data_IF_571713623741
#
_entry.id   IF_571713623741
#
_cell.length_a   1.000
_cell.length_b   1.000
_cell.length_c   1.000
_cell.angle_alpha   90.00
_cell.angle_beta   90.00
_cell.angle_gamma   90.00
#
_symmetry.space_group_name_H-M   'P 1'
#
loop_
_entity.id
_entity.type
_entity.pdbx_description
1 polymer ?
#
# COMPACT_ATOMS: atom_id res chain seq x y z
N UNK A 1 0.70 2.90 -1.47
CA UNK A 1 1.83 2.11 -1.96
C UNK A 1 2.86 2.96 -2.88
N UNK A 2 1.63 3.42 -3.82
CA UNK A 2 2.71 4.62 -5.15
C UNK A 2 3.91 5.19 -4.37
N UNK A 3 2.92 6.24 -3.46
CA UNK A 3 3.81 7.36 -2.63
C UNK A 3 5.15 6.79 -1.90
N UNK A 4 5.15 5.51 -1.61
CA UNK A 4 6.13 4.47 -0.82
C UNK A 4 7.46 4.29 -1.99
N UNK A 5 6.62 3.86 -2.98
CA UNK A 5 7.28 3.53 -4.29
C UNK A 5 8.12 4.70 -4.73
N UNK A 6 7.99 5.42 -4.78
CA UNK A 6 8.06 7.18 -5.45
C UNK A 6 9.55 7.78 -5.02
N UNK A 7 8.89 7.76 -3.31
CA UNK A 7 9.76 8.28 -2.41
C UNK A 7 11.21 7.39 -2.21
N UNK A 8 11.14 5.80 -2.30
CA UNK A 8 12.33 5.28 -2.28
C UNK A 8 13.14 5.47 -3.71
N UNK A 9 12.33 5.46 -4.79
CA UNK A 9 12.83 5.70 -6.04
C UNK A 9 14.06 6.70 -6.18
N UNK A 10 13.00 8.46 -5.87
CA UNK A 10 13.51 9.43 -5.59
C UNK A 10 14.53 9.16 -4.57
N UNK A 11 14.77 8.76 -3.43
CA UNK A 11 16.11 9.16 -2.41
C UNK A 11 17.23 8.22 -3.20
N UNK A 12 16.62 7.08 -3.97
CA UNK A 12 17.98 6.58 -4.40
C UNK A 12 18.46 7.09 -5.39
N UNK A 13 17.90 7.40 -6.24
CA UNK A 13 18.32 8.04 -7.50
C UNK A 13 19.15 9.57 -7.10
N UNK A 14 18.38 10.50 -6.16
CA UNK A 14 18.71 11.57 -5.36
C UNK A 14 20.64 11.34 -5.33
N UNK A 15 20.85 9.98 -4.43
CA UNK A 15 22.04 9.32 -4.19
C UNK A 15 23.09 8.74 -4.83
N UNK A 16 22.46 8.44 -5.47
CA UNK A 16 23.29 7.49 -6.94
C UNK A 16 23.25 8.42 -8.34
N UNK A 17 22.41 8.98 -8.41
CA UNK A 17 22.45 9.93 -9.84
C UNK A 17 22.71 8.82 -10.88
N UNK A 18 21.72 8.28 -10.74
CA UNK A 18 21.23 6.64 -11.88
C UNK A 18 20.54 6.55 -12.34
N UNK A 19 20.60 6.23 -13.71
CA UNK A 19 19.22 5.94 -14.43
C UNK A 19 18.20 5.38 -14.55
N UNK A 20 16.80 5.53 -14.28
CA UNK A 20 15.99 4.57 -14.04
C UNK A 20 15.38 3.46 -15.01
N UNK A 21 15.06 2.39 -14.78
CA UNK A 21 14.29 1.72 -15.28
C UNK A 21 12.88 1.45 -14.70
N UNK A 22 11.63 1.47 -14.76
CA UNK A 22 10.07 0.79 -14.51
C UNK A 22 9.81 -0.44 -14.83
N UNK A 23 9.58 -1.16 -13.89
CA UNK A 23 8.86 -2.46 -14.37
C UNK A 23 6.94 -2.56 -14.14
N UNK A 24 6.52 -2.71 -15.07
CA UNK A 24 4.91 -3.53 -13.97
C UNK A 24 4.25 -4.13 -15.23
N UNK A 25 4.95 -5.25 -15.51
CA UNK A 25 5.18 -6.31 -16.24
C UNK A 25 3.14 -6.81 -15.47
N UNK A 26 2.54 -7.66 -16.40
CA UNK A 26 1.58 -8.66 -16.02
C UNK A 26 1.97 -9.41 -14.99
N UNK A 27 0.72 -9.71 -14.13
CA UNK A 27 1.18 -10.83 -13.46
C UNK A 27 1.33 -12.11 -13.64
N UNK A 28 0.60 -12.51 -14.88
CA UNK A 28 0.78 -14.22 -15.51
C UNK A 28 2.38 -13.83 -16.03
N UNK A 29 3.27 -15.02 -15.50
CA UNK A 29 4.72 -15.23 -15.58
C UNK A 29 4.83 -16.50 -16.46
N UNK A 30 6.34 -16.67 -16.95
CA UNK A 30 6.93 -17.65 -17.26
C UNK A 30 7.17 -18.97 -15.84
N UNK A 31 7.41 -19.87 -15.56
CA UNK A 31 7.58 -20.60 -14.52
C UNK A 31 9.25 -20.23 -14.38
N UNK A 32 9.67 -20.45 -15.71
CA UNK A 32 11.28 -20.11 -15.94
C UNK A 32 11.83 -18.92 -15.66
N UNK A 33 10.99 -17.35 -15.79
CA UNK A 33 11.28 -16.09 -14.98
C UNK A 33 10.56 -15.91 -13.55
N UNK A 34 9.90 -16.54 -13.18
CA UNK A 34 9.54 -16.45 -11.54
C UNK A 34 10.73 -17.87 -10.73
N UNK A 35 11.35 -18.81 -11.52
CA UNK A 35 12.05 -19.60 -10.76
C UNK A 35 13.56 -19.96 -11.30
N UNK A 36 13.58 -20.28 -12.46
CA UNK A 36 15.19 -21.14 -13.02
C UNK A 36 15.36 -19.90 -13.32
N UNK A 37 15.45 -18.87 -14.17
CA UNK A 37 16.69 -17.99 -13.83
C UNK A 37 17.11 -17.33 -12.85
N UNK A 38 16.09 -17.20 -11.91
CA UNK A 38 16.49 -17.21 -10.49
C UNK A 38 16.78 -17.65 -9.80
N UNK A 39 18.01 -18.72 -10.49
CA UNK A 39 18.74 -19.69 -9.37
C UNK A 39 17.90 -20.58 -8.48
N UNK A 40 16.65 -20.69 -8.49
CA UNK A 40 15.60 -21.48 -7.59
C UNK A 40 15.65 -23.10 -7.75
N UNK A 41 16.18 -23.77 -7.02
CA UNK A 41 16.56 -25.35 -7.40
C UNK A 41 14.93 -25.87 -7.65
N UNK A 42 14.76 -26.85 -8.26
CA UNK A 42 14.07 -27.43 -8.86
C UNK A 42 13.29 -28.22 -8.11
N UNK A 43 13.59 -28.23 -6.94
CA UNK A 43 12.97 -29.45 -5.38
C UNK A 43 12.53 -28.47 -5.05
N UNK A 44 12.87 -26.42 -4.80
CA UNK A 44 12.40 -26.19 -4.06
C UNK A 44 10.68 -26.14 -3.55
N UNK A 45 10.88 -26.06 -2.14
CA UNK A 45 9.67 -25.72 -1.71
C UNK A 45 8.32 -24.68 -2.09
N UNK A 46 9.45 -23.49 -2.56
CA UNK A 46 8.57 -22.65 -2.95
C UNK A 46 7.83 -22.82 -4.27
N UNK A 47 8.23 -23.68 -5.32
CA UNK A 47 7.59 -24.36 -6.60
C UNK A 47 6.09 -24.57 -6.06
N UNK A 48 6.07 -25.71 -4.83
CA UNK A 48 4.89 -26.52 -4.68
C UNK A 48 3.66 -25.63 -4.90
N UNK A 49 3.04 -26.69 -5.63
CA UNK A 49 1.53 -26.40 -5.92
C UNK A 49 0.49 -25.60 -4.40
N UNK A 50 1.17 -25.75 -3.33
CA UNK A 50 0.36 -25.28 -2.09
C UNK A 50 0.45 -23.82 -2.10
N UNK A 51 1.88 -23.76 -2.49
CA UNK A 51 2.76 -21.86 -2.37
C UNK A 51 2.13 -21.17 -3.67
N UNK A 52 2.37 -21.83 -4.77
CA UNK A 52 2.34 -21.38 -6.21
C UNK A 52 1.12 -21.55 -7.03
N UNK A 53 0.25 -20.36 -7.37
CA UNK A 53 -0.32 -20.57 -8.26
C UNK A 53 -0.22 -20.60 -9.55
N UNK A 54 -0.16 -21.75 -10.14
CA UNK A 54 0.08 -22.33 -11.43
C UNK A 54 -0.93 -21.52 -12.64
N UNK A 55 -0.74 -21.12 -13.59
CA UNK A 55 -1.75 -21.23 -14.60
C UNK A 55 -1.98 -22.19 -15.45
N UNK A 56 -0.81 -22.97 -15.88
CA UNK A 56 -0.68 -24.05 -17.02
C UNK A 56 0.99 -24.39 -16.87
N UNK A 57 1.04 -25.28 -17.78
CA UNK A 57 2.68 -26.13 -17.62
C UNK A 57 3.72 -24.92 -18.08
N UNK A 58 4.16 -24.28 -17.09
CA UNK A 58 4.84 -23.08 -17.57
C UNK A 58 4.46 -21.99 -17.64
N UNK A 59 3.37 -21.61 -16.92
CA UNK A 59 2.89 -20.40 -17.01
C UNK A 59 2.19 -20.24 -15.18
N UNK A 60 2.62 -18.96 -14.54
CA UNK A 60 2.16 -19.02 -13.33
C UNK A 60 1.59 -16.94 -12.78
N UNK A 61 0.73 -17.36 -11.71
CA UNK A 61 1.21 -15.91 -11.51
C UNK A 61 2.28 -15.76 -10.59
N UNK A 62 2.80 -14.71 -11.06
CA UNK A 62 4.14 -14.47 -10.12
C UNK A 62 3.98 -14.74 -8.24
N UNK A 63 5.06 -15.00 -7.63
CA UNK A 63 5.00 -15.36 -6.29
C UNK A 63 5.89 -14.11 -5.54
N UNK A 64 6.55 -13.48 -6.57
CA UNK A 64 7.12 -12.06 -5.97
C UNK A 64 7.91 -11.43 -7.26
N UNK A 65 8.09 -9.99 -6.50
CA UNK A 65 8.22 -9.05 -8.30
C UNK A 65 9.47 -9.69 -8.78
N UNK A 66 10.40 -10.26 -7.90
CA UNK A 66 11.53 -10.33 -8.56
C UNK A 66 11.62 -11.55 -9.99
N UNK A 67 10.07 -11.77 -10.42
CA UNK A 67 10.03 -12.25 -11.20
C UNK A 67 10.30 -11.31 -12.72
N UNK A 68 9.68 -10.19 -12.32
CA UNK A 68 10.35 -9.49 -13.95
C UNK A 68 11.33 -8.93 -13.79
N UNK A 69 12.40 -9.51 -12.68
CA UNK A 69 13.95 -9.11 -12.99
C UNK A 69 14.45 -9.83 -14.25
N UNK A 70 14.46 -10.95 -14.59
CA UNK A 70 15.29 -11.91 -15.87
C UNK A 70 15.01 -10.88 -17.09
N UNK A 71 13.48 -10.62 -17.28
CA UNK A 71 13.06 -10.18 -18.64
C UNK A 71 13.90 -8.36 -18.75
N UNK A 72 14.11 -7.85 -17.29
CA UNK A 72 14.61 -6.26 -17.04
C UNK A 72 15.41 -6.36 -17.07
N UNK A 73 16.96 -7.28 -16.55
CA UNK A 73 18.01 -7.86 -17.15
C UNK A 73 18.46 -7.85 -18.86
N UNK A 74 17.47 -8.85 -19.34
CA UNK A 74 18.38 -9.44 -20.50
C UNK A 74 17.77 -8.25 -21.46
N UNK A 75 16.68 -7.32 -21.16
CA UNK A 75 16.67 -5.76 -22.00
C UNK A 75 17.62 -4.94 -21.73
N UNK A 76 18.46 -5.07 -20.96
CA UNK A 76 19.22 -4.29 -20.38
C UNK A 76 21.04 -4.91 -20.97
N UNK A 77 20.71 -5.72 -21.10
CA UNK A 77 22.06 -6.80 -22.05
C UNK A 77 22.25 -6.61 -23.08
N UNK A 78 21.14 -6.71 -23.44
CA UNK A 78 20.65 -6.26 -25.50
C UNK A 78 20.78 -4.94 -25.59
N UNK A 79 20.98 -3.86 -24.72
CA UNK A 79 20.71 -2.72 -25.45
C UNK A 79 21.94 -2.12 -25.39
N UNK A 80 22.87 -1.68 -26.91
CA UNK A 80 23.83 -1.26 -27.05
C UNK A 80 24.33 0.63 -26.12
N UNK A 81 23.29 0.87 -25.90
CA UNK A 81 23.68 2.02 -25.53
C UNK A 81 23.09 2.08 -23.65
N UNK A 82 22.73 0.99 -23.13
CA UNK A 82 22.74 0.56 -21.79
C UNK A 82 23.54 1.49 -20.70
N UNK A 83 22.96 2.40 -19.87
CA UNK A 83 23.58 3.22 -19.08
C UNK A 83 24.46 2.43 -18.35
N UNK A 84 25.66 2.90 -17.59
CA UNK A 84 26.40 2.42 -16.75
C UNK A 84 25.85 1.76 -15.52
N UNK A 85 24.93 2.81 -14.77
CA UNK A 85 24.24 2.89 -13.80
C UNK A 85 22.75 2.33 -13.72
N UNK A 86 22.18 1.54 -13.61
CA UNK A 86 20.71 1.46 -13.62
C UNK A 86 20.13 1.01 -12.35
N UNK A 87 19.63 1.93 -12.10
CA UNK A 87 17.71 1.19 -10.85
C UNK A 87 16.85 1.07 -11.82
N UNK A 88 16.75 -0.73 -11.17
CA UNK A 88 15.36 -1.45 -11.44
C UNK A 88 14.31 -1.01 -10.46
N UNK A 89 13.12 -0.62 -11.08
CA UNK A 89 12.14 -0.40 -9.73
C UNK A 89 10.77 -1.09 -10.35
N UNK A 90 10.81 -2.38 -9.54
CA UNK A 90 9.70 -3.81 -9.71
C UNK A 90 8.48 -3.98 -9.14
N UNK A 91 7.35 -2.18 -8.90
CA UNK A 91 6.18 -2.87 -7.66
C UNK A 91 5.65 -3.84 -8.23
N UNK A 92 4.76 -4.44 -7.45
CA UNK A 92 3.47 -5.40 -7.98
C UNK A 92 2.82 -6.07 -7.14
N UNK A 93 1.95 -6.38 -7.61
CA UNK A 93 1.05 -7.09 -6.36
C UNK A 93 1.86 -9.24 -6.82
N UNK A 94 1.55 -9.64 -5.81
CA UNK A 94 2.16 -11.39 -5.28
C UNK A 94 0.87 -12.21 -5.13
N UNK A 95 1.18 -13.24 -5.88
CA UNK A 95 0.19 -14.25 -5.37
C UNK A 95 0.78 -15.43 -4.97
N UNK A 96 0.40 -15.48 -3.48
CA UNK A 96 0.54 -16.52 -2.78
C UNK A 96 -0.42 -17.47 -2.22
N UNK A 97 -0.30 -18.19 -1.46
CA UNK A 97 -1.29 -19.18 -0.88
C UNK A 97 -0.59 -19.12 0.85
N UNK A 98 -0.63 -18.38 0.95
CA UNK A 98 0.02 -17.60 2.82
C UNK A 98 -1.40 -17.56 3.46
N UNK A 99 -0.66 -17.94 4.71
CA UNK A 99 -1.80 -17.81 5.90
C UNK A 99 -2.46 -16.17 5.96
N UNK A 100 -3.73 -15.72 5.92
CA UNK A 100 -4.19 -14.42 5.93
C UNK A 100 -3.99 -13.85 7.49
N UNK A 101 -3.43 -13.54 8.37
CA UNK A 101 -2.95 -12.75 9.36
C UNK A 101 -3.15 -11.18 9.69
N UNK A 102 -2.29 -11.18 10.80
CA UNK A 102 -2.47 -9.54 11.26
C UNK A 102 -1.46 -8.82 10.45
N UNK A 103 -0.59 -9.78 9.66
CA UNK A 103 0.80 -8.94 8.96
C UNK A 103 1.08 -10.35 7.80
N UNK A 104 0.14 -10.90 7.40
CA UNK A 104 0.05 -11.76 6.14
C UNK A 104 -0.91 -11.69 5.20
N UNK A 105 -0.74 -11.62 4.70
CA UNK A 105 -2.16 -11.35 3.25
C UNK A 105 -1.65 -11.95 2.01
N UNK A 106 -2.95 -12.69 1.09
CA UNK A 106 -2.55 -13.51 0.59
C UNK A 106 -2.36 -12.80 -1.01
N UNK A 107 -2.30 -11.83 -1.35
CA UNK A 107 -2.07 -11.11 -2.42
C UNK A 107 -1.33 -9.73 -2.05
N UNK A 108 0.18 -9.91 -1.56
CA UNK A 108 0.73 -8.36 -1.32
C UNK A 108 1.06 -8.27 -2.37
N UNK A 109 1.52 -6.88 -1.99
CA UNK A 109 1.93 -5.96 -2.79
C UNK A 109 3.84 -5.92 -2.39
N UNK A 110 4.40 -6.02 -3.54
CA UNK A 110 6.29 -6.00 -3.39
C UNK A 110 6.49 -5.39 -4.04
N UNK A 111 8.10 -4.81 -3.81
CA UNK A 111 8.74 -3.68 -4.30
C UNK A 111 10.61 -4.72 -4.65
N UNK A 112 10.53 -4.57 -6.09
CA UNK A 112 12.35 -5.14 -5.45
C UNK A 112 12.93 -3.79 -6.19
N UNK A 113 14.23 -3.43 -5.85
CA UNK A 113 14.69 -2.24 -6.27
C UNK A 113 16.20 -2.85 -6.63
N UNK A 114 16.44 -2.85 -7.62
CA UNK A 114 17.69 -3.72 -8.23
C UNK A 114 18.81 -2.23 -8.63
N UNK A 115 19.89 -1.87 -8.55
CA UNK A 115 20.53 -1.67 -8.68
C UNK A 115 21.77 -2.21 -9.86
N UNK A 116 22.12 -2.02 -10.80
CA UNK A 116 23.21 -2.60 -11.49
C UNK A 116 24.00 -1.78 -12.77
N UNK A 117 25.65 -2.15 -12.08
CA UNK A 117 26.46 -1.04 -12.51
C UNK A 117 27.40 -2.10 -13.29
N UNK A 118 27.94 -1.08 -14.36
CA UNK A 118 29.08 -1.42 -15.09
C UNK A 118 30.07 -0.68 -14.60
N UNK A 119 31.65 -1.60 -14.85
CA UNK A 119 32.98 -1.18 -14.37
C UNK A 119 33.06 -0.62 -12.66
N UNK A 120 32.49 -1.23 -11.86
CA UNK A 120 32.57 -0.92 -10.39
C UNK A 120 32.54 -2.49 -9.57
N UNK A 121 33.04 -2.60 -8.77
CA UNK A 121 32.61 -3.59 -7.13
C UNK A 121 31.55 -3.10 -7.25
N UNK A 122 30.39 -3.45 -6.66
CA UNK A 122 29.72 -3.56 -5.62
C UNK A 122 29.92 -4.59 -4.43
N UNK A 123 29.80 -4.09 -2.99
CA UNK A 123 30.77 -4.88 -1.81
C UNK A 123 29.22 -4.59 -0.41
N UNK A 124 29.50 -5.30 0.49
CA UNK A 124 28.21 -5.51 0.96
C UNK A 124 27.79 -3.96 1.61
N UNK A 125 29.25 -3.51 2.01
CA UNK A 125 29.20 -1.93 2.32
C UNK A 125 28.08 -0.63 1.61
N UNK A 126 28.27 -1.18 0.04
CA UNK A 126 27.31 -0.42 -0.79
C UNK A 126 25.74 -1.09 -0.29
N UNK A 127 25.62 -2.35 -0.12
CA UNK A 127 24.13 -2.85 -0.03
C UNK A 127 23.79 -2.39 1.66
N UNK A 128 24.75 -2.31 2.33
CA UNK A 128 24.31 -1.76 3.94
C UNK A 128 23.86 -0.43 3.73
N UNK A 129 24.57 0.37 3.28
CA UNK A 129 24.22 1.66 3.01
C UNK A 129 23.16 1.83 2.18
N UNK A 130 22.27 1.26 1.00
CA UNK A 130 21.41 0.58 -0.04
C UNK A 130 20.50 0.75 1.47
N UNK A 131 20.28 -0.40 2.42
CA UNK A 131 19.20 -0.85 3.10
C UNK A 131 19.08 0.47 4.48
N UNK A 132 20.39 0.87 5.08
CA UNK A 132 20.04 1.97 5.35
C UNK A 132 19.13 3.10 5.35
N UNK A 133 20.08 3.88 4.22
CA UNK A 133 18.92 4.98 2.94
C UNK A 133 17.61 5.05 2.65
N UNK A 134 16.90 3.49 2.22
CA UNK A 134 15.67 2.50 2.44
C UNK A 134 15.02 2.97 3.71
N UNK A 135 15.88 2.13 4.81
CA UNK A 135 14.59 2.43 5.82
C UNK A 135 14.65 4.03 6.15
N UNK A 136 15.50 4.81 6.39
CA UNK A 136 15.67 6.02 6.94
C UNK A 136 14.58 6.86 5.77
N UNK A 137 14.59 6.16 4.74
CA UNK A 137 13.40 7.09 3.73
C UNK A 137 12.06 6.77 4.18
N UNK A 138 11.82 5.73 4.63
CA UNK A 138 10.40 5.15 4.61
C UNK A 138 9.78 5.27 6.67
N UNK A 139 11.39 4.75 7.33
CA UNK A 139 10.87 4.78 8.41
C UNK A 139 11.93 5.78 9.60
N UNK A 140 11.90 7.01 9.40
CA UNK A 140 12.66 7.98 9.82
C UNK A 140 12.96 7.62 11.19
N UNK A 141 14.42 7.05 11.64
CA UNK A 141 14.95 7.03 13.15
C UNK A 141 14.75 6.02 13.78
N UNK A 142 14.28 4.80 12.72
CA UNK A 142 13.73 3.81 13.30
C UNK A 142 14.78 2.68 12.87
N UNK A 143 15.50 1.54 14.46
CA UNK A 143 16.59 0.56 14.11
C UNK A 143 16.52 -0.48 13.21
N UNK A 144 17.47 -0.41 12.35
CA UNK A 144 17.44 -2.11 11.37
C UNK A 144 17.96 -3.08 12.36
N UNK A 145 17.80 -4.09 11.85
CA UNK A 145 18.85 -5.45 12.43
C UNK A 145 18.95 -5.91 10.41
N UNK A 146 20.77 -6.62 10.55
CA UNK A 146 20.66 -7.39 9.45
C UNK A 146 20.71 -8.54 10.00
N UNK A 147 20.25 -9.68 9.03
CA UNK A 147 20.41 -11.33 9.70
C UNK A 147 21.16 -11.56 8.69
N UNK A 148 22.11 -12.69 8.78
CA UNK A 148 22.47 -13.19 7.56
C UNK A 148 21.44 -14.25 6.90
N UNK A 149 20.93 -14.31 5.35
CA UNK A 149 20.33 -14.82 4.96
C UNK A 149 20.51 -15.26 3.33
N UNK A 150 20.44 -16.24 3.15
CA UNK A 150 20.47 -17.31 1.88
C UNK A 150 19.60 -16.84 0.87
N UNK A 151 19.12 -16.45 -0.22
CA UNK A 151 18.79 -16.55 -1.54
C UNK A 151 19.44 -16.81 -2.92
N UNK A 152 18.27 -18.21 -3.65
CA UNK A 152 19.30 -18.49 -4.87
C UNK A 152 20.27 -17.73 -5.86
N UNK A 153 19.08 -16.29 -6.17
CA UNK A 153 19.59 -15.22 -6.84
C UNK A 153 20.67 -13.87 -6.10
N UNK A 154 20.77 -14.16 -5.11
CA UNK A 154 21.83 -13.67 -4.71
C UNK A 154 22.65 -13.99 -4.09
N UNK A 155 24.18 -13.49 -3.30
CA UNK A 155 24.99 -13.97 -2.38
C UNK A 155 25.30 -12.79 -1.18
N UNK A 156 25.75 -13.58 -0.66
CA UNK A 156 26.11 -12.36 0.90
C UNK A 156 24.82 -11.81 1.23
N UNK A 157 23.54 -12.58 1.12
CA UNK A 157 22.20 -11.74 1.62
C UNK A 157 21.58 -10.99 3.21
N UNK A 158 21.20 -11.12 3.26
CA UNK A 158 20.57 -10.06 4.31
C UNK A 158 18.93 -10.11 4.50
N UNK A 159 17.84 -10.49 5.54
CA UNK A 159 17.33 -10.06 6.32
C UNK A 159 17.11 -8.94 6.75
N UNK A 160 15.87 -8.20 6.37
CA UNK A 160 15.95 -6.59 6.92
C UNK A 160 15.07 -6.27 7.72
N UNK A 161 15.40 -6.45 9.15
CA UNK A 161 14.25 -6.10 10.31
C UNK A 161 13.95 -4.80 10.90
N UNK A 162 13.03 -4.19 10.92
CA UNK A 162 13.13 -2.86 11.88
C UNK A 162 12.43 -3.48 13.38
N UNK A 163 12.86 -2.66 14.04
CA UNK A 163 12.83 -2.64 15.89
C UNK A 163 11.78 -1.70 16.27
N UNK A 164 10.04 -2.16 17.06
CA UNK A 164 9.49 -1.63 17.12
C UNK A 164 8.65 -1.95 18.47
N UNK A 165 9.61 -1.20 19.56
CA UNK A 165 9.79 -1.61 20.55
C UNK A 165 10.67 -2.88 20.69
N UNK A 166 10.23 -3.89 21.48
CA UNK A 166 10.30 -5.26 21.81
C UNK A 166 10.56 -6.39 20.79
N UNK A 167 9.61 -6.02 19.92
CA UNK A 167 9.85 -6.50 18.51
C UNK A 167 10.24 -6.45 17.67
N UNK A 168 10.89 -7.06 16.67
CA UNK A 168 11.83 -7.46 15.02
C UNK A 168 10.92 -7.55 14.17
N UNK A 169 10.38 -6.53 12.88
CA UNK A 169 9.57 -7.06 12.48
C UNK A 169 10.22 -6.73 10.77
N UNK A 170 10.19 -8.04 9.97
CA UNK A 170 11.15 -7.92 8.70
C UNK A 170 10.05 -7.27 7.92
N UNK A 171 11.00 -7.08 7.29
CA UNK A 171 10.29 -5.47 6.29
C UNK A 171 10.55 -6.13 4.46
N UNK A 172 11.75 -6.96 4.37
CA UNK A 172 12.22 -7.28 3.07
C UNK A 172 13.80 -8.24 3.28
N UNK A 173 14.19 -8.13 2.16
CA UNK A 173 15.95 -9.32 2.13
C UNK A 173 16.44 -8.09 1.13
N UNK A 174 17.22 -8.63 1.09
CA UNK A 174 18.51 -7.90 -0.07
C UNK A 174 20.07 -8.54 -0.43
N UNK A 175 20.44 -8.85 -1.19
CA UNK A 175 21.87 -9.02 -1.20
C UNK A 175 22.45 -8.31 -2.46
N UNK A 176 24.38 -8.84 -2.85
CA UNK A 176 24.58 -8.76 -4.03
C UNK A 176 24.02 -9.69 -5.04
N UNK A 177 23.68 -9.20 -6.71
CA UNK A 177 23.33 -10.03 -7.40
C UNK A 177 24.16 -10.94 -7.81
N UNK A 178 23.24 -12.08 -8.10
CA UNK A 178 24.10 -13.19 -8.36
C UNK A 178 24.50 -13.60 -9.89
N UNK A 179 26.01 -13.33 -9.72
CA UNK A 179 26.82 -14.04 -11.27
C UNK A 179 26.37 -14.68 -12.49
N UNK A 180 25.52 -15.68 -11.97
CA UNK A 180 24.87 -16.43 -12.50
C UNK A 180 23.14 -15.59 -13.70
N UNK A 181 22.69 -14.97 -12.35
CA UNK A 181 21.48 -14.48 -13.09
C UNK A 181 22.31 -13.39 -13.66
N UNK A 182 23.09 -13.22 -14.18
CA UNK A 182 23.33 -11.63 -14.69
C UNK A 182 23.95 -12.22 -16.10
N UNK A 183 24.84 -13.17 -15.74
CA UNK A 183 25.16 -13.78 -17.26
C UNK A 183 24.07 -14.67 -17.69
N UNK A 184 23.14 -14.99 -17.50
CA UNK A 184 21.90 -16.00 -18.15
C UNK A 184 20.96 -14.15 -18.72
N UNK A 185 21.48 -13.06 -18.19
CA UNK A 185 20.73 -12.23 -18.65
C UNK A 185 21.47 -11.25 -19.73
N UNK A 186 22.47 -12.18 -20.62
CA UNK A 186 23.99 -11.63 -21.21
C UNK A 186 24.01 -10.37 -20.49
N UNK A 187 24.54 -10.51 -19.32
CA UNK A 187 25.56 -8.95 -18.21
C UNK A 187 26.61 -9.72 -18.41
N UNK A 188 28.32 -9.70 -19.10
CA UNK A 188 29.14 -10.12 -18.09
C UNK A 188 29.56 -10.08 -17.18
N UNK A 189 29.52 -10.83 -15.45
CA UNK A 189 29.74 -10.65 -14.36
C UNK A 189 31.52 -9.86 -14.19
N UNK A 190 32.04 -10.00 -14.78
CA UNK A 190 33.40 -9.07 -14.80
C UNK A 190 33.36 -8.13 -15.19
N UNK A 191 32.25 -7.47 -16.18
CA UNK A 191 31.98 -5.95 -16.07
C UNK A 191 30.40 -5.40 -15.18
N UNK A 192 29.64 -6.24 -14.74
CA UNK A 192 28.64 -5.82 -14.59
C UNK A 192 28.45 -6.58 -13.08
N UNK A 193 27.95 -5.49 -12.10
CA UNK A 193 27.63 -6.13 -10.61
C UNK A 193 26.11 -5.60 -10.14
N UNK A 194 25.70 -6.11 -9.15
CA UNK A 194 24.18 -5.42 -8.56
C UNK A 194 23.95 -5.55 -7.25
N UNK A 195 23.17 -4.68 -7.10
CA UNK A 195 22.84 -4.80 -5.38
C UNK A 195 21.38 -5.53 -5.53
N UNK A 196 20.66 -6.27 -5.20
CA UNK A 196 19.33 -6.50 -5.11
C UNK A 196 18.20 -6.16 -3.63
N UNK A 197 17.22 -5.86 -3.65
CA UNK A 197 16.56 -5.93 -2.48
C UNK A 197 14.90 -6.21 -2.91
N UNK A 198 14.09 -6.94 -2.15
CA UNK A 198 12.67 -7.52 -2.06
C UNK A 198 12.62 -6.51 -1.02
N UNK A 199 11.38 -5.92 -1.02
CA UNK A 199 11.08 -5.10 -0.03
C UNK A 199 8.93 -5.68 0.05
N UNK A 200 8.24 -5.91 1.52
CA UNK A 200 7.16 -5.94 1.37
C UNK A 200 6.31 -4.43 1.92
N UNK A 201 5.99 -4.30 0.55
CA UNK A 201 5.18 -2.80 0.54
C UNK A 201 3.91 -2.71 1.43
N UNK A 202 3.07 -3.76 2.02
CA UNK A 202 2.00 -3.52 2.79
C UNK A 202 2.30 -3.37 3.91
N UNK A 203 3.30 -4.44 4.30
CA UNK A 203 4.07 -4.28 5.53
C UNK A 203 4.93 -2.80 5.95
N UNK A 204 5.68 -2.21 5.24
CA UNK A 204 6.35 -0.80 4.66
C UNK A 204 5.13 0.42 5.21
N UNK A 205 4.01 0.18 4.51
CA UNK A 205 2.72 0.84 4.39
C UNK A 205 2.33 0.92 6.20
N UNK A 206 2.26 -0.16 6.39
CA UNK A 206 1.75 -0.64 7.55
C UNK A 206 2.74 0.21 9.31
N UNK A 207 3.68 -0.12 8.70
CA UNK A 207 4.51 0.49 9.70
C UNK A 207 4.39 1.93 9.75
N UNK A 208 5.23 2.79 8.82
CA UNK A 208 4.82 3.67 8.39
C UNK A 208 3.84 4.81 8.87
N UNK A 209 2.34 3.97 9.10
CA UNK A 209 0.93 4.77 9.61
C UNK A 209 0.92 4.36 10.54
N UNK A 210 1.91 3.53 11.72
CA UNK A 210 1.77 2.87 13.10
C UNK A 210 0.45 1.84 12.92
N UNK A 211 0.13 1.12 12.06
CA UNK A 211 -1.17 0.28 12.11
C UNK A 211 -0.69 -1.15 12.30
N UNK A 212 -1.30 -1.22 13.46
CA UNK A 212 -1.10 -3.15 14.40
C UNK A 212 -1.95 -4.35 13.45
N UNK A 213 -2.31 -4.35 12.08
CA UNK A 213 -3.44 -4.88 11.29
C UNK A 213 -3.03 -4.55 10.64
N UNK A 214 -2.97 -5.52 8.92
CA UNK A 214 -2.31 -5.47 7.87
C UNK A 214 -3.65 -5.05 6.87
N UNK A 215 -4.87 -5.79 7.54
CA UNK A 215 -5.75 -6.19 6.77
C UNK A 215 -6.97 -4.59 6.99
N UNK A 216 -6.15 -3.58 7.74
CA UNK A 216 -7.15 -2.12 7.68
C UNK A 216 -6.64 -1.63 6.51
N UNK A 217 -4.99 -2.09 5.81
CA UNK A 217 -4.74 -1.39 4.40
C UNK A 217 -5.86 -1.52 3.38
N UNK A 218 -7.14 -2.57 3.39
CA UNK A 218 -7.91 -3.28 2.68
C UNK A 218 -9.47 -2.85 3.12
N UNK A 219 -9.57 -2.26 4.25
CA UNK A 219 -10.76 -1.59 4.96
C UNK A 219 -11.33 -1.02 3.82
N UNK A 220 -12.80 -1.90 3.52
CA UNK A 220 -14.04 -1.43 3.27
C UNK A 220 -14.70 -0.04 3.62
N UNK A 221 -14.62 0.13 4.86
CA UNK A 221 -14.78 1.18 5.17
C UNK A 221 -14.27 2.69 5.20
N UNK A 222 -15.24 3.55 4.70
CA UNK A 222 -14.95 5.01 3.80
C UNK A 222 -13.80 6.12 4.67
N UNK A 223 -13.76 5.75 6.14
CA UNK A 223 -12.82 6.65 6.96
C UNK A 223 -11.65 6.04 7.18
N UNK A 224 -11.88 4.50 7.08
CA UNK A 224 -10.38 4.08 6.75
C UNK A 224 -9.55 4.29 5.82
N UNK A 225 -10.44 3.93 4.84
CA UNK A 225 -9.90 3.94 3.29
C UNK A 225 -9.21 5.38 3.08
N UNK A 226 -10.15 6.28 3.19
CA UNK A 226 -9.35 7.54 3.17
C UNK A 226 -8.40 8.21 3.33
N UNK A 227 -8.40 7.40 4.75
CA UNK A 227 -6.45 7.57 5.30
C UNK A 227 -5.56 7.01 4.43
N UNK A 228 -5.88 5.96 3.47
CA UNK A 228 -4.95 4.84 3.16
C UNK A 228 -4.49 5.80 1.90
N UNK A 229 -4.65 7.18 1.32
CA UNK A 229 -4.48 8.05 0.45
C UNK A 229 -3.32 8.45 0.06
N UNK A 230 -2.61 8.68 1.51
CA UNK A 230 -1.32 9.81 2.30
C UNK A 230 -0.23 8.29 3.13
N UNK A 231 0.90 9.16 3.52
CA UNK A 231 1.21 8.99 4.65
C UNK A 231 1.36 8.97 6.17
N UNK A 232 0.40 9.58 6.11
CA UNK A 232 0.35 10.47 7.41
C UNK A 232 -0.23 8.77 8.67
N UNK A 233 0.46 9.11 9.97
CA UNK A 233 -0.55 8.28 11.14
C UNK A 233 -1.57 8.20 10.65
N UNK A 234 -2.23 6.64 10.96
CA UNK A 234 -3.51 6.47 11.03
C UNK A 234 -4.02 6.81 12.57
N UNK A 235 -5.42 7.35 12.12
CA UNK A 235 -5.99 8.01 13.04
C UNK A 235 -7.24 6.25 13.27
N UNK A 236 -7.03 5.94 14.40
CA UNK A 236 -8.08 4.75 14.78
C UNK A 236 -9.24 5.56 14.44
N UNK A 237 -10.05 4.89 13.59
CA UNK A 237 -11.72 4.91 13.50
C UNK A 237 -12.28 4.23 14.88
N UNK A 238 -13.40 5.03 15.28
CA UNK A 238 -14.10 4.29 16.29
C UNK A 238 -15.10 3.17 15.96
N UNK A 239 -14.92 2.32 16.76
CA UNK A 239 -15.68 1.08 17.03
C UNK A 239 -17.41 0.78 17.68
N UNK A 240 -17.70 2.32 18.06
CA UNK A 240 -18.41 2.52 18.79
C UNK A 240 -19.97 2.78 18.47
N UNK A 241 -20.73 1.78 18.92
CA UNK A 241 -22.26 1.56 18.14
C UNK A 241 -22.21 3.22 18.01
N UNK A 242 -22.77 3.38 16.61
CA UNK A 242 -23.72 4.57 15.90
C UNK A 242 -24.67 5.01 16.35
N UNK A 243 -25.10 6.44 16.51
CA UNK A 243 -26.34 6.61 17.13
C UNK A 243 -27.13 7.50 15.87
N UNK A 244 -27.89 6.97 15.00
CA UNK A 244 -28.71 7.69 14.01
C UNK A 244 -29.95 8.81 14.16
N UNK A 245 -29.79 9.87 13.90
CA UNK A 245 -30.87 10.68 13.96
C UNK A 245 -31.41 10.85 12.65
N UNK A 246 -33.14 10.62 12.09
CA UNK A 246 -33.84 11.15 10.77
C UNK A 246 -34.17 12.46 11.30
N UNK A 247 -33.80 13.78 10.46
CA UNK A 247 -34.56 15.11 10.91
C UNK A 247 -35.39 15.66 9.56
N UNK A 248 -36.50 15.94 9.86
CA UNK A 248 -37.21 16.60 8.13
C UNK A 248 -37.45 17.69 8.71
N UNK A 249 -36.90 18.61 8.06
CA UNK A 249 -36.73 20.26 7.80
C UNK A 249 -36.58 20.67 6.39
N UNK A 250 -37.63 21.74 6.85
CA UNK A 250 -37.66 22.60 5.68
C UNK A 250 -36.56 23.66 5.78
N UNK A 251 -36.28 23.90 4.17
CA UNK A 251 -35.13 24.74 3.67
C UNK A 251 -35.59 25.06 2.28
N UNK A 252 -35.15 26.02 1.53
CA UNK A 252 -34.88 26.96 0.67
C UNK A 252 -34.91 25.90 -0.68
N UNK A 253 -35.80 25.66 -1.75
CA UNK A 253 -35.53 25.01 -2.71
C UNK A 253 -33.98 25.34 -3.41
N UNK A 254 -32.86 24.09 -3.66
CA UNK A 254 -32.06 24.01 -4.22
C UNK A 254 -30.86 24.20 -3.03
N UNK A 255 -31.16 23.95 -2.03
CA UNK A 255 -30.03 24.00 -0.46
C UNK A 255 -29.26 22.52 -0.99
N UNK A 256 -27.82 23.01 -1.22
CA UNK A 256 -27.18 22.08 -1.52
C UNK A 256 -27.11 21.38 0.18
N UNK A 257 -26.60 19.92 -0.60
CA UNK A 257 -25.87 18.84 0.77
C UNK A 257 -24.90 19.12 1.60
N UNK A 258 -23.87 20.13 0.79
CA UNK A 258 -22.52 21.00 1.63
C UNK A 258 -23.60 22.15 2.61
N UNK A 259 -24.58 23.00 2.26
CA UNK A 259 -25.07 24.16 3.13
C UNK A 259 -25.61 22.93 4.02
N UNK A 260 -26.70 22.03 4.00
CA UNK A 260 -27.46 21.25 5.33
C UNK A 260 -26.12 20.54 6.36
N UNK A 261 -25.08 20.00 5.77
CA UNK A 261 -23.94 19.65 6.20
C UNK A 261 -23.43 20.69 7.40
N UNK A 262 -23.00 21.80 6.68
CA UNK A 262 -22.69 22.96 7.85
C UNK A 262 -23.59 23.49 8.53
N UNK A 263 -24.41 23.61 8.46
CA UNK A 263 -25.72 23.51 9.13
C UNK A 263 -25.93 23.37 10.22
N UNK A 264 -26.18 21.94 10.13
CA UNK A 264 -25.64 20.66 11.03
C UNK A 264 -24.43 20.95 12.18
N UNK A 265 -23.61 21.25 11.50
CA UNK A 265 -21.84 21.38 12.54
C UNK A 265 -22.08 22.13 13.19
N UNK A 266 -22.61 23.75 12.34
CA UNK A 266 -22.96 24.84 13.04
C UNK A 266 -23.33 24.94 14.36
N UNK A 267 -24.54 23.78 13.82
CA UNK A 267 -25.52 24.01 15.50
C UNK A 267 -25.14 23.08 16.35
N UNK A 268 -24.35 22.00 16.26
CA UNK A 268 -23.96 21.16 17.40
C UNK A 268 -22.53 21.86 17.77
N UNK A 269 -21.86 23.12 17.33
CA UNK A 269 -20.38 23.62 17.73
C UNK A 269 -19.45 22.45 18.24
N UNK A 270 -19.41 22.46 19.56
CA UNK A 270 -18.54 21.22 20.13
C UNK A 270 -18.71 20.34 19.88
N UNK A 271 -19.51 19.86 19.43
CA UNK A 271 -20.54 18.21 19.28
C UNK A 271 -20.34 17.92 18.39
N UNK A 272 -19.92 18.68 17.38
CA UNK A 272 -19.76 18.66 16.00
C UNK A 272 -18.69 17.67 15.50
N UNK A 273 -17.74 17.12 16.41
CA UNK A 273 -16.51 16.17 16.42
C UNK A 273 -17.31 14.70 16.80
N UNK A 274 -18.59 14.69 16.95
CA UNK A 274 -19.13 13.42 17.23
C UNK A 274 -20.02 13.21 16.13
N UNK A 275 -20.24 13.73 14.87
CA UNK A 275 -20.73 13.62 13.23
C UNK A 275 -19.98 13.06 12.50
N UNK A 276 -20.49 11.79 12.38
CA UNK A 276 -19.58 10.18 11.57
C UNK A 276 -20.03 10.88 10.03
N UNK A 277 -21.40 10.66 9.62
CA UNK A 277 -21.56 11.52 9.07
C UNK A 277 -23.51 11.79 8.65
N UNK A 278 -23.48 12.60 7.63
CA UNK A 278 -24.92 13.46 7.04
C UNK A 278 -25.18 12.87 5.61
N UNK A 279 -26.18 12.54 5.39
CA UNK A 279 -26.77 12.23 4.27
C UNK A 279 -28.24 12.69 4.16
N UNK A 280 -28.43 13.15 2.66
CA UNK A 280 -30.07 13.67 2.52
C UNK A 280 -30.78 12.24 2.13
N UNK A 281 -31.27 11.74 2.95
CA UNK A 281 -32.31 10.10 2.60
C UNK A 281 -33.24 10.61 1.29
N UNK A 282 -33.89 11.68 1.22
CA UNK A 282 -34.93 12.28 0.35
C UNK A 282 -35.44 13.87 0.40
N UNK A 283 -35.99 14.18 -0.73
CA UNK A 283 -36.46 15.61 -1.00
C UNK A 283 -37.57 15.85 -1.55
N UNK A 284 -38.41 16.69 -0.73
CA UNK A 284 -40.07 16.93 -1.48
C UNK A 284 -40.57 17.89 -1.27
N UNK A 285 -40.55 18.58 -2.59
CA UNK A 285 -41.28 19.68 -2.63
C UNK A 285 -42.39 20.07 -2.39
N UNK A 286 -42.81 21.29 -1.92
CA UNK A 286 -44.02 21.86 -1.19
C UNK A 286 -45.40 20.56 -2.02
N UNK A 287 -45.09 21.16 -3.05
CA UNK A 287 -46.10 21.17 -4.08
C UNK A 287 -46.44 19.94 -4.02
N UNK A 288 -45.63 18.73 -3.33
CA UNK A 288 -45.98 16.90 -3.08
C UNK A 288 -46.23 16.89 -2.34
N UNK A 289 -46.38 17.46 -1.38
CA UNK A 289 -47.07 17.46 0.20
C UNK A 289 -48.50 17.96 0.38
N UNK A 290 -49.43 17.33 1.15
CA UNK A 290 -51.25 17.99 1.41
C UNK A 290 -50.60 18.94 1.96
N UNK A 291 -52.04 19.69 1.99
CA UNK A 291 -51.74 20.90 3.44
C UNK A 291 -51.54 20.91 4.59
N UNK A 292 -52.21 19.50 5.26
CA UNK A 292 -52.24 19.29 6.53
C UNK A 292 -50.79 18.66 6.75
N UNK A 293 -49.92 18.03 5.66
CA UNK A 293 -48.74 17.80 5.90
C UNK A 293 -47.60 19.15 6.17
N UNK A 294 -47.91 20.30 5.41
CA UNK A 294 -47.28 21.49 5.21
C UNK A 294 -47.11 21.82 6.07
N UNK A 295 -48.54 21.62 6.98
CA UNK A 295 -48.77 22.83 7.89
C UNK A 295 -48.16 22.25 9.04
N UNK A 296 -48.22 20.78 8.86
CA UNK A 296 -47.37 20.07 10.57
C UNK A 296 -45.88 20.91 11.03
N UNK A 297 -45.34 20.55 9.56
CA UNK A 297 -43.92 21.24 9.19
C UNK A 297 -43.38 22.64 8.91
N UNK A 298 -44.14 23.60 9.09
CA UNK A 298 -44.11 24.99 8.93
C UNK A 298 -43.64 25.01 7.15
N UNK A 299 -44.25 24.07 6.32
CA UNK A 299 -43.47 24.41 4.93
C UNK A 299 -43.88 24.97 3.90
N UNK A 300 -43.33 26.39 3.67
CA UNK A 300 -43.68 27.59 2.47
C UNK A 300 -43.57 27.00 1.11
N UNK A 301 -44.32 27.30 0.52
CA UNK A 301 -44.44 27.27 -0.98
C UNK A 301 -43.36 26.99 -1.80
N UNK A 302 -42.10 28.41 -1.65
CA UNK A 302 -41.08 28.15 -1.98
C UNK A 302 -40.23 27.07 -1.54
N UNK A 303 -40.60 26.20 -0.67
CA UNK A 303 -39.28 25.36 0.34
C UNK A 303 -39.88 24.47 -0.02
N UNK A 304 -38.17 23.25 0.23
CA UNK A 304 -38.73 21.71 0.29
C UNK A 304 -38.67 21.13 1.46
N UNK A 305 -39.27 19.90 2.08
CA UNK A 305 -39.18 19.12 3.11
C UNK A 305 -37.98 18.35 2.64
N UNK A 306 -36.72 18.03 3.36
CA UNK A 306 -35.43 17.50 3.50
C UNK A 306 -35.29 16.32 4.43
N UNK A 307 -35.31 14.83 4.34
CA UNK A 307 -35.22 14.48 5.35
C UNK A 307 -33.82 13.60 5.39
N UNK A 308 -33.50 14.62 6.44
CA UNK A 308 -31.88 14.35 6.43
C UNK A 308 -31.77 13.49 7.77
N UNK A 309 -30.28 12.62 7.69
CA UNK A 309 -29.90 11.33 8.25
C UNK A 309 -28.40 12.08 9.01
N UNK A 310 -28.32 11.69 9.79
CA UNK A 310 -26.78 12.20 11.22
C UNK A 310 -26.91 10.93 11.49
N UNK A 311 -25.70 10.34 11.42
CA UNK A 311 -25.04 9.63 12.59
C UNK A 311 -23.93 10.44 13.43
N UNK A 312 -24.21 10.27 15.08
CA UNK A 312 -23.30 10.36 15.77
C UNK A 312 -22.48 9.19 16.29
N UNK A 313 -21.24 9.46 16.32
CA UNK A 313 -20.36 8.43 17.16
C UNK A 313 -19.11 9.40 17.80
N UNK A 314 -19.21 8.47 19.25
CA UNK A 314 -17.91 8.97 19.83
C UNK A 314 -16.90 8.13 19.86
N UNK A 315 -15.85 8.77 19.86
CA UNK A 315 -14.24 7.81 19.59
C UNK A 315 -14.17 6.79 20.37
N UNK A 316 -14.15 6.74 21.71
CA UNK A 316 -13.73 6.34 23.10
C UNK A 316 -14.92 5.66 23.91
N UNK A 317 -16.20 6.39 23.63
CA UNK A 317 -17.21 5.94 24.54
C UNK A 317 -18.67 5.62 23.80
N UNK A 318 -19.61 4.99 24.16
CA UNK A 318 -20.82 5.11 23.88
C UNK A 318 -21.78 6.13 23.89
N UNK A 319 -22.21 6.96 23.40
CA UNK A 319 -23.09 8.30 23.70
C UNK A 319 -24.60 8.00 23.98
N UNK A 320 -24.38 8.51 25.16
CA UNK A 320 -26.31 8.51 26.35
C UNK A 320 -27.06 8.78 25.12
N UNK A 321 -28.69 8.54 25.55
CA UNK A 321 -29.92 8.84 24.89
C UNK A 321 -29.78 10.62 25.02
N UNK A 322 -29.20 11.43 25.63
CA UNK A 322 -29.36 12.60 26.46
C UNK A 322 -28.48 13.71 25.69
N UNK A 323 -27.19 13.08 24.98
CA UNK A 323 -26.28 13.63 23.88
C UNK A 323 -26.32 13.50 22.64
N UNK A 324 -27.91 12.59 22.49
CA UNK A 324 -27.76 12.39 21.17
C UNK A 324 -29.37 12.93 20.88
N UNK A 325 -30.01 13.64 21.41
CA UNK A 325 -31.11 14.50 21.32
C UNK A 325 -31.26 16.36 21.64
#
# INVERSE_FOLDING_TARGET
>A
MQLLVDALRDALVDTWQCSVSHRRDAPIVSVADNYDRLQYPSASIARESRYTRYVSDGVMLRSHTSAMLPSALRALGRDPNAEDDVLIVAPGITYRRDSIDRLHTGEPHQLDLWRIRRGASLRRDDLRAMVTHVVETVLPGVEHVLTDATHPYTLAGWQIDVKLGDRLVEIGECGLAHPEVLRDAGLDPARWAGLAMGLGLDRLLMLRKGIDDIRLLRAADARVASQMLDLTPYRPVSTMPPVRRDLSIAVAMGTTDEDLGDRVRSALRDDAELVESIAVVARTPASALSEVARGRIGLAEDQENVLLRVVLRAVDRTLTHAECN
#
